data_IF_931943552219
#
_entry.id   IF_931943552219
#
_cell.length_a   1.000
_cell.length_b   1.000
_cell.length_c   1.000
_cell.angle_alpha   90.00
_cell.angle_beta   90.00
_cell.angle_gamma   90.00
#
_symmetry.space_group_name_H-M   'P 1'
#
loop_
_entity.id
_entity.type
_entity.pdbx_description
1 polymer ?
#
# COMPACT_ATOMS: atom_id res chain seq x y z
N UNK A 1 20.03 -47.76 -51.46
CA UNK A 1 19.90 -47.10 -51.02
C UNK A 1 19.28 -46.62 -49.28
N UNK A 2 20.06 -46.93 -48.85
CA UNK A 2 19.64 -47.02 -47.11
C UNK A 2 18.97 -45.46 -46.68
N UNK A 3 17.88 -45.42 -46.39
CA UNK A 3 17.32 -44.18 -45.83
C UNK A 3 17.95 -43.94 -44.25
N UNK A 4 17.57 -42.62 -44.00
CA UNK A 4 18.55 -41.62 -42.72
C UNK A 4 17.48 -42.29 -41.90
N UNK A 5 18.19 -42.53 -40.85
CA UNK A 5 17.37 -42.75 -39.58
C UNK A 5 17.62 -41.36 -38.90
N UNK A 6 16.53 -41.32 -38.28
CA UNK A 6 16.39 -39.38 -37.81
C UNK A 6 17.06 -39.55 -36.38
N UNK A 7 17.40 -38.51 -36.12
CA UNK A 7 19.03 -38.57 -35.60
C UNK A 7 17.97 -38.38 -33.68
N UNK A 8 18.67 -39.13 -33.28
CA UNK A 8 17.69 -39.21 -31.69
C UNK A 8 18.66 -38.84 -30.89
N UNK A 9 19.18 -37.35 -31.19
CA UNK A 9 19.75 -36.75 -30.06
C UNK A 9 19.72 -34.80 -30.18
N UNK A 10 18.93 -34.71 -30.09
CA UNK A 10 18.51 -33.76 -29.95
C UNK A 10 18.72 -33.31 -28.83
N UNK A 11 19.69 -32.30 -28.26
CA UNK A 11 19.58 -32.13 -26.68
C UNK A 11 18.53 -31.53 -25.77
N UNK A 12 18.06 -32.13 -25.16
CA UNK A 12 16.92 -30.74 -24.45
C UNK A 12 17.73 -29.67 -23.89
N UNK A 13 17.21 -28.88 -24.62
CA UNK A 13 17.45 -27.40 -24.15
C UNK A 13 16.97 -27.09 -23.15
N UNK A 14 16.54 -27.90 -21.80
CA UNK A 14 16.69 -27.28 -20.33
C UNK A 14 17.44 -26.18 -19.61
N UNK A 15 16.23 -25.45 -20.66
CA UNK A 15 16.50 -23.45 -20.22
C UNK A 15 16.51 -23.82 -18.59
N UNK A 16 17.39 -23.91 -17.79
CA UNK A 16 17.55 -23.85 -16.44
C UNK A 16 17.33 -22.41 -15.55
N UNK A 17 15.78 -22.24 -15.79
CA UNK A 17 15.46 -21.56 -15.15
C UNK A 17 15.26 -21.20 -13.63
N UNK A 18 16.39 -20.94 -13.57
CA UNK A 18 16.39 -20.48 -11.84
C UNK A 18 15.58 -20.42 -11.40
N UNK A 19 14.91 -21.01 -10.81
CA UNK A 19 13.74 -20.81 -9.95
C UNK A 19 13.99 -19.83 -8.83
N UNK A 20 14.51 -18.96 -8.17
CA UNK A 20 14.79 -17.14 -7.73
C UNK A 20 13.80 -18.52 -6.26
N UNK A 21 14.06 -18.77 -5.32
CA UNK A 21 13.24 -19.08 -4.06
C UNK A 21 12.04 -17.79 -3.62
N UNK A 22 10.82 -17.93 -4.00
CA UNK A 22 10.27 -16.70 -4.22
C UNK A 22 10.11 -15.79 -2.49
N UNK A 23 10.92 -16.68 -1.39
CA UNK A 23 11.21 -16.41 0.29
C UNK A 23 12.18 -15.15 -0.08
N UNK A 24 13.24 -15.22 -0.78
CA UNK A 24 14.38 -14.17 -1.41
C UNK A 24 13.77 -13.13 -2.43
N UNK A 25 12.83 -13.32 -3.10
CA UNK A 25 11.90 -12.22 -3.46
C UNK A 25 11.48 -11.10 -3.07
N UNK A 26 10.51 -12.03 -2.27
CA UNK A 26 9.86 -11.33 -1.29
C UNK A 26 10.27 -10.78 0.09
N UNK A 27 11.89 -11.20 0.38
CA UNK A 27 12.77 -10.56 1.70
C UNK A 27 12.95 -9.61 0.84
N UNK A 28 13.66 -9.11 -0.12
CA UNK A 28 14.55 -8.04 -1.53
C UNK A 28 13.36 -7.30 -1.74
N UNK A 29 11.93 -7.58 -1.46
CA UNK A 29 10.95 -6.20 -2.35
C UNK A 29 10.39 -5.71 -0.73
N UNK A 30 10.80 -6.44 0.70
CA UNK A 30 10.19 -5.79 1.68
C UNK A 30 11.72 -5.27 2.36
N UNK A 31 12.75 -5.77 1.96
CA UNK A 31 14.08 -4.64 2.57
C UNK A 31 14.19 -3.27 1.66
N UNK A 32 13.86 -3.54 0.12
CA UNK A 32 13.64 -1.96 -0.64
C UNK A 32 12.48 -1.27 -0.41
N UNK A 33 11.12 -1.65 0.32
CA UNK A 33 10.21 -0.78 0.75
C UNK A 33 10.55 -0.22 2.18
N UNK A 34 11.05 -1.46 3.09
CA UNK A 34 11.79 -0.82 3.84
C UNK A 34 12.55 0.59 4.05
N UNK A 35 13.61 0.18 2.82
CA UNK A 35 14.68 1.22 2.89
C UNK A 35 14.21 2.16 2.38
N UNK A 36 13.47 2.30 1.30
CA UNK A 36 12.87 3.76 0.68
C UNK A 36 11.84 3.95 1.82
N UNK A 37 11.49 3.68 2.77
CA UNK A 37 10.51 4.01 3.93
C UNK A 37 11.43 4.50 4.93
N UNK A 38 12.33 4.38 4.78
CA UNK A 38 13.82 4.58 5.99
C UNK A 38 13.11 6.03 7.00
N UNK A 39 13.27 6.99 5.98
CA UNK A 39 12.91 8.36 6.46
C UNK A 39 11.05 8.18 7.06
N UNK A 40 10.69 7.70 7.01
CA UNK A 40 9.25 7.15 7.79
C UNK A 40 9.46 6.89 9.22
N UNK A 41 10.12 6.35 9.47
CA UNK A 41 10.72 5.19 10.55
C UNK A 41 10.29 6.67 11.84
N UNK A 42 11.20 7.82 11.91
CA UNK A 42 10.85 9.07 12.97
C UNK A 42 9.91 9.39 13.26
N UNK A 43 9.22 9.46 14.40
CA UNK A 43 7.99 10.00 14.64
C UNK A 43 8.18 11.55 14.31
N UNK A 44 7.30 12.54 13.51
CA UNK A 44 6.96 13.87 13.44
C UNK A 44 7.45 13.95 12.06
N UNK A 45 8.06 12.86 11.13
CA UNK A 45 7.72 13.47 9.71
C UNK A 45 6.87 12.89 9.13
N UNK A 46 5.86 13.89 8.58
CA UNK A 46 4.37 13.63 7.84
C UNK A 46 5.20 13.39 6.08
N UNK A 47 4.81 12.35 5.82
CA UNK A 47 4.60 12.65 4.18
C UNK A 47 4.11 13.97 3.46
N UNK A 48 5.40 14.52 3.47
CA UNK A 48 4.90 15.87 2.59
C UNK A 48 4.65 16.48 1.23
N UNK A 49 5.06 14.79 0.41
CA UNK A 49 4.88 14.90 -0.99
C UNK A 49 3.63 14.80 -1.47
N UNK A 50 3.24 15.40 -2.59
CA UNK A 50 2.10 15.98 -3.24
C UNK A 50 1.04 16.52 -2.34
N UNK A 51 -0.23 15.79 -2.63
CA UNK A 51 -1.47 16.05 -1.74
C UNK A 51 -1.77 15.53 -0.52
N UNK A 52 -0.57 14.56 -0.25
CA UNK A 52 -0.59 13.75 1.10
C UNK A 52 -0.40 14.74 2.54
N UNK A 53 -0.03 15.84 2.12
CA UNK A 53 -0.42 17.00 3.45
C UNK A 53 -1.39 17.61 3.41
N UNK A 54 -1.44 18.11 1.96
CA UNK A 54 -3.05 19.35 2.31
C UNK A 54 -4.07 18.91 1.79
N UNK A 55 -3.84 17.47 1.16
CA UNK A 55 -5.52 17.06 1.00
C UNK A 55 -5.89 15.65 2.07
N UNK A 56 -4.88 15.07 2.03
CA UNK A 56 -5.20 13.88 2.38
C UNK A 56 -5.21 13.51 3.98
N UNK A 57 -4.47 14.74 4.97
CA UNK A 57 -4.25 14.66 6.19
C UNK A 57 -4.98 15.25 7.06
N UNK A 58 -5.93 16.59 5.87
CA UNK A 58 -6.82 17.15 6.61
C UNK A 58 -8.02 16.24 7.11
N UNK A 59 -8.37 16.12 5.79
CA UNK A 59 -9.78 14.65 5.12
C UNK A 59 -9.86 14.01 6.32
N UNK A 60 -8.42 13.28 7.05
CA UNK A 60 -8.13 11.97 7.46
C UNK A 60 -8.20 12.69 8.92
N UNK A 61 -7.79 13.90 9.45
CA UNK A 61 -8.21 14.36 10.82
C UNK A 61 -9.44 14.62 10.87
N UNK A 62 -9.81 15.12 10.20
CA UNK A 62 -11.66 14.95 10.04
C UNK A 62 -12.75 14.12 10.42
N UNK A 63 -11.89 12.75 9.51
CA UNK A 63 -12.27 11.51 9.57
C UNK A 63 -12.63 10.97 11.08
N UNK A 64 -11.16 10.75 11.94
CA UNK A 64 -10.77 10.20 13.26
C UNK A 64 -11.67 11.22 14.03
N UNK A 65 -11.46 13.16 14.15
CA UNK A 65 -12.18 13.49 15.17
C UNK A 65 -13.77 13.14 15.01
N UNK A 66 -14.21 12.72 13.83
CA UNK A 66 -16.16 12.24 14.20
C UNK A 66 -15.70 11.00 14.44
N UNK A 67 -14.90 10.32 14.17
CA UNK A 67 -15.24 8.79 14.58
C UNK A 67 -14.97 8.75 16.10
N UNK A 68 -13.65 9.18 17.09
CA UNK A 68 -13.51 9.34 18.43
C UNK A 68 -14.75 10.07 18.72
N UNK A 69 -15.84 11.10 18.05
CA UNK A 69 -17.20 11.66 18.70
C UNK A 69 -18.15 10.05 18.71
N UNK A 70 -17.80 9.30 18.29
CA UNK A 70 -19.07 8.03 18.09
C UNK A 70 -20.15 8.36 16.68
N UNK A 71 -19.42 9.37 16.10
CA UNK A 71 -20.34 9.86 14.62
C UNK A 71 -19.66 9.28 13.77
N UNK A 72 -20.46 9.34 12.48
CA UNK A 72 -19.98 8.81 11.31
C UNK A 72 -19.93 10.17 10.69
N UNK A 73 -18.58 10.34 10.06
CA UNK A 73 -18.32 11.69 9.04
C UNK A 73 -19.46 11.53 7.70
N UNK A 74 -20.72 12.51 7.63
CA UNK A 74 -21.69 12.22 6.53
C UNK A 74 -21.45 12.98 5.79
N UNK A 75 -21.02 14.51 5.92
CA UNK A 75 -21.20 15.45 5.18
C UNK A 75 -20.08 16.54 5.63
N UNK A 76 -18.80 16.90 4.60
CA UNK A 76 -17.69 17.27 4.45
C UNK A 76 -17.78 19.02 4.37
N UNK A 77 -18.30 20.00 5.30
CA UNK A 77 -18.13 21.25 4.97
C UNK A 77 -17.13 22.11 4.80
N UNK A 78 -16.56 21.66 4.14
CA UNK A 78 -14.78 22.31 4.52
C UNK A 78 -14.42 22.13 2.39
N UNK A 79 -15.28 21.61 1.49
CA UNK A 79 -15.41 21.76 0.04
C UNK A 79 -16.50 22.00 -0.30
N UNK A 80 -16.32 22.81 -1.75
CA UNK A 80 -17.54 23.09 -2.20
C UNK A 80 -18.50 23.23 -1.83
N UNK A 81 -18.99 24.17 -0.99
CA UNK A 81 -20.08 24.57 0.03
C UNK A 81 -20.82 23.22 0.55
N UNK A 82 -19.57 22.16 0.51
CA UNK A 82 -20.45 21.05 0.94
C UNK A 82 -20.33 19.80 0.47
N UNK A 83 -20.28 18.44 0.75
CA UNK A 83 -20.03 17.22 -0.07
C UNK A 83 -20.39 16.31 0.78
N UNK A 84 -21.04 14.86 0.58
CA UNK A 84 -21.06 13.81 0.92
C UNK A 84 -19.33 13.08 1.09
N UNK A 85 -19.73 12.99 2.24
CA UNK A 85 -17.93 12.65 2.97
C UNK A 85 -17.87 10.75 3.02
N UNK A 86 -18.42 10.23 3.16
CA UNK A 86 -19.07 8.62 3.13
C UNK A 86 -19.43 8.23 1.18
N UNK A 87 -19.72 9.08 1.11
CA UNK A 87 -19.63 8.35 -0.52
C UNK A 87 -18.23 9.25 -1.79
N UNK A 88 -17.54 9.20 -1.10
CA UNK A 88 -16.21 9.65 -1.57
C UNK A 88 -15.33 8.65 -1.72
N UNK A 89 -15.16 8.35 -2.62
CA UNK A 89 -14.14 7.00 -3.06
C UNK A 89 -12.40 7.14 -2.38
N UNK A 90 -12.40 7.84 -2.21
CA UNK A 90 -11.10 8.67 -1.72
C UNK A 90 -10.78 9.02 0.31
N UNK A 91 -12.11 9.17 0.48
CA UNK A 91 -12.13 9.02 2.09
C UNK A 91 -11.72 7.65 2.84
N UNK A 92 -12.58 6.73 2.16
CA UNK A 92 -12.18 5.11 2.53
C UNK A 92 -12.77 5.33 3.93
N UNK A 93 -13.83 5.29 4.60
CA UNK A 93 -14.39 5.61 5.84
C UNK A 93 -14.17 4.56 6.14
N UNK A 94 -15.01 3.63 5.18
CA UNK A 94 -15.07 1.95 5.31
C UNK A 94 -13.94 0.62 5.05
N UNK A 95 -12.70 1.32 4.67
CA UNK A 95 -11.20 1.08 4.47
C UNK A 95 -11.00 0.43 5.89
N UNK A 96 -10.17 -1.23 6.02
CA UNK A 96 -9.53 -1.51 7.19
C UNK A 96 -8.77 -0.96 7.91
N UNK A 97 -8.03 0.28 7.46
CA UNK A 97 -7.11 0.99 8.01
C UNK A 97 -7.57 1.94 8.38
N UNK A 98 -9.20 2.42 8.24
CA UNK A 98 -9.40 3.55 9.18
C UNK A 98 -9.25 3.43 10.53
N UNK A 99 -9.18 1.88 10.87
CA UNK A 99 -8.89 1.71 12.45
C UNK A 99 -7.49 2.52 13.24
N UNK A 100 -6.65 2.28 12.29
CA UNK A 100 -5.77 3.55 12.42
C UNK A 100 -5.82 4.53 12.83
N UNK A 101 -6.79 5.20 12.43
CA UNK A 101 -7.16 6.85 12.85
C UNK A 101 -7.91 6.70 13.96
N UNK A 102 -8.28 5.82 14.90
CA UNK A 102 -9.01 5.98 15.85
C UNK A 102 -8.17 5.55 16.65
N UNK A 103 -6.96 4.36 16.43
CA UNK A 103 -6.16 4.26 17.95
C UNK A 103 -4.52 5.46 17.78
N UNK A 104 -4.36 5.89 16.87
CA UNK A 104 -3.25 6.92 16.28
C UNK A 104 -3.90 7.97 15.94
N UNK A 105 -2.04 9.15 16.29
CA UNK A 105 -2.89 10.67 15.86
C UNK A 105 -2.30 9.97 13.73
N UNK A 106 -3.42 11.12 13.38
CA UNK A 106 -3.54 11.31 12.15
C UNK A 106 -2.38 10.97 11.41
N UNK A 107 -1.40 11.92 11.45
CA UNK A 107 -0.41 11.76 10.48
C UNK A 107 0.42 10.38 11.07
N UNK A 108 0.53 9.55 12.03
CA UNK A 108 1.16 8.00 12.15
C UNK A 108 0.08 7.48 11.29
N UNK A 109 -0.87 7.10 12.22
CA UNK A 109 -2.25 6.50 11.03
C UNK A 109 -2.22 6.49 9.62
N UNK A 110 -1.73 7.34 9.21
CA UNK A 110 -1.24 7.76 7.86
C UNK A 110 -0.54 6.82 7.51
N UNK A 111 0.98 6.90 7.86
CA UNK A 111 2.08 6.67 7.46
C UNK A 111 2.33 5.08 7.70
N UNK A 112 1.30 4.29 8.67
CA UNK A 112 1.16 3.07 9.42
C UNK A 112 0.68 2.19 7.99
N UNK A 113 -0.78 3.08 7.32
CA UNK A 113 -1.60 2.56 6.39
C UNK A 113 -0.59 2.78 5.07
N UNK A 114 0.07 3.96 4.60
CA UNK A 114 0.50 3.50 3.49
C UNK A 114 2.14 2.36 3.81
N UNK A 115 2.52 2.55 4.84
CA UNK A 115 3.38 1.14 5.13
C UNK A 115 2.68 -0.37 5.12
N UNK A 116 1.86 -0.43 5.75
CA UNK A 116 1.28 -1.75 5.57
C UNK A 116 0.95 -1.99 4.23
N UNK A 117 0.01 -1.18 3.28
CA UNK A 117 -0.26 -1.37 2.10
C UNK A 117 1.13 -1.75 0.88
N UNK A 118 2.31 -1.03 1.63
CA UNK A 118 3.28 -1.64 0.62
C UNK A 118 3.84 -3.07 0.98
N UNK A 119 3.40 -3.36 2.25
CA UNK A 119 3.97 -4.64 2.83
C UNK A 119 2.85 -5.85 2.54
N UNK A 120 1.98 -5.42 2.39
CA UNK A 120 0.81 -6.19 1.77
C UNK A 120 1.02 -6.43 0.14
N UNK A 121 1.44 -5.89 -0.08
CA UNK A 121 1.85 -5.52 -1.84
C UNK A 121 3.02 -6.31 -2.26
N UNK A 122 4.59 -6.05 -1.36
CA UNK A 122 5.50 -7.22 -1.16
C UNK A 122 5.18 -8.96 -0.88
N UNK A 123 4.25 -8.83 -0.19
CA UNK A 123 4.13 -10.40 0.65
C UNK A 123 3.18 -11.01 -0.65
N UNK A 124 2.60 -10.05 -1.52
CA UNK A 124 1.45 -10.75 -2.59
C UNK A 124 0.03 -10.95 -2.24
N UNK A 125 -0.51 -10.43 -1.16
CA UNK A 125 -1.48 -10.34 -1.10
C UNK A 125 -2.92 -9.18 -2.10
#
# INVERSE_FOLDING_TARGET
MPSPEPDSNSPDCDTGRRRVPSGLIVATLLGIVLAFYHGLWWPGLALVKRDAMRFFLPIKQYLAERLAAGELPQWFPYDALGRPFIGATHTGVFHPFTLLYVLLPAPDAYRASILLSCLLAALGA
#
